data_IF_964122350864
#
_entry.id   IF_964122350864
#
_cell.length_a   1.000
_cell.length_b   1.000
_cell.length_c   1.000
_cell.angle_alpha   90.00
_cell.angle_beta   90.00
_cell.angle_gamma   90.00
#
_symmetry.space_group_name_H-M   'P 1'
#
loop_
_entity.id
_entity.type
_entity.pdbx_description
1 polymer ?
#
# COMPACT_ATOMS: atom_id res chain seq x y z
N UNK A 1 21.55 -3.99 -10.74
CA UNK A 1 20.65 -4.91 -10.14
C UNK A 1 19.43 -5.88 -10.87
N UNK A 2 19.22 -5.67 -11.98
CA UNK A 2 17.93 -6.50 -12.68
C UNK A 2 19.01 -7.67 -12.89
N UNK A 3 20.00 -7.56 -13.28
CA UNK A 3 21.17 -8.64 -13.95
C UNK A 3 21.58 -9.60 -12.76
N UNK A 4 21.21 -8.88 -11.83
CA UNK A 4 21.63 -9.55 -9.82
C UNK A 4 20.46 -10.96 -9.90
N UNK A 5 19.36 -9.92 -10.27
CA UNK A 5 18.08 -11.55 -10.33
C UNK A 5 17.77 -11.80 -11.12
N UNK A 6 18.31 -11.37 -12.69
CA UNK A 6 18.51 -12.67 -13.55
C UNK A 6 19.48 -13.91 -12.98
N UNK A 7 20.23 -13.96 -12.71
CA UNK A 7 21.54 -14.81 -12.38
C UNK A 7 21.00 -15.93 -11.31
N UNK A 8 20.08 -14.96 -10.62
CA UNK A 8 19.79 -15.85 -9.20
C UNK A 8 18.89 -16.72 -9.30
N UNK A 9 17.56 -16.01 -9.99
CA UNK A 9 16.45 -16.47 -10.52
C UNK A 9 15.77 -16.78 -11.85
N UNK A 10 16.41 -16.05 -12.75
CA UNK A 10 16.37 -16.14 -13.98
C UNK A 10 15.06 -15.36 -14.86
N UNK A 11 14.77 -14.80 -16.06
CA UNK A 11 14.56 -14.05 -16.60
C UNK A 11 12.38 -14.02 -16.13
N UNK A 12 12.19 -15.05 -16.20
CA UNK A 12 10.57 -14.76 -15.88
C UNK A 12 10.57 -14.90 -14.54
N UNK A 13 11.14 -15.10 -13.43
CA UNK A 13 11.03 -14.88 -12.41
C UNK A 13 11.29 -13.48 -11.35
N UNK A 14 12.30 -13.14 -12.42
CA UNK A 14 12.62 -11.82 -11.97
C UNK A 14 12.01 -10.46 -12.55
N UNK A 15 11.45 -11.01 -13.44
CA UNK A 15 10.13 -9.92 -14.08
C UNK A 15 8.71 -9.76 -13.32
N UNK A 16 8.64 -10.92 -12.62
CA UNK A 16 7.32 -11.13 -11.53
C UNK A 16 7.26 -10.58 -10.46
N UNK A 17 8.52 -11.12 -9.68
CA UNK A 17 9.06 -10.24 -8.59
C UNK A 17 9.36 -8.45 -8.85
N UNK A 18 9.91 -8.22 -10.23
CA UNK A 18 9.76 -6.67 -10.10
C UNK A 18 8.66 -5.79 -9.86
N UNK A 19 7.74 -6.97 -11.13
CA UNK A 19 6.29 -6.45 -11.34
C UNK A 19 5.09 -6.13 -9.92
N UNK A 20 5.49 -7.28 -9.01
CA UNK A 20 5.45 -7.86 -8.07
C UNK A 20 5.13 -6.98 -6.51
N UNK A 21 6.76 -6.22 -6.67
CA UNK A 21 7.07 -5.46 -5.94
C UNK A 21 6.62 -4.03 -6.48
N UNK A 22 6.67 -3.73 -7.35
CA UNK A 22 6.18 -2.31 -8.16
C UNK A 22 4.61 -2.16 -7.92
N UNK A 23 4.09 -3.23 -7.95
CA UNK A 23 2.19 -3.41 -7.63
C UNK A 23 2.60 -3.08 -5.80
N UNK A 24 2.89 -3.28 -5.24
CA UNK A 24 3.33 -3.21 -3.62
C UNK A 24 3.62 -2.03 -3.47
N UNK A 25 4.70 -0.92 -4.13
CA UNK A 25 5.13 0.69 -3.78
C UNK A 25 3.84 1.24 -4.23
N UNK A 26 3.15 0.29 -5.56
CA UNK A 26 1.66 1.27 -5.62
C UNK A 26 0.80 1.55 -4.60
N UNK A 27 0.38 0.13 -4.27
CA UNK A 27 -0.45 0.11 -3.18
C UNK A 27 -0.11 0.56 -1.96
N UNK A 28 0.93 0.67 -1.75
CA UNK A 28 1.22 1.37 -0.05
C UNK A 28 1.28 2.81 -0.25
N UNK A 29 1.69 3.34 -1.69
CA UNK A 29 1.68 4.94 -1.70
C UNK A 29 -0.10 5.09 -1.67
N UNK A 30 -0.74 4.63 -2.50
CA UNK A 30 -2.36 4.77 -2.70
C UNK A 30 -2.29 4.98 -0.92
N UNK A 31 -2.60 3.69 -0.58
CA UNK A 31 -2.80 3.58 0.93
C UNK A 31 -2.19 4.91 1.63
N UNK A 32 -1.20 5.21 1.78
CA UNK A 32 -0.83 6.49 2.76
C UNK A 32 -1.49 7.73 2.10
N UNK A 33 -1.36 7.75 0.79
CA UNK A 33 -2.65 9.20 0.60
C UNK A 33 -4.34 9.05 0.87
N UNK A 34 -4.93 7.62 0.94
CA UNK A 34 -5.88 7.60 1.53
C UNK A 34 -5.58 7.32 2.75
N UNK A 35 -4.71 7.14 4.09
CA UNK A 35 -4.78 7.39 5.07
C UNK A 35 -4.75 9.18 5.72
N UNK A 36 -4.20 9.72 4.93
CA UNK A 36 -4.01 11.21 5.41
C UNK A 36 -4.65 12.06 4.66
N UNK A 37 -5.92 11.40 3.73
CA UNK A 37 -6.96 12.22 3.53
C UNK A 37 -8.59 12.37 4.67
N UNK A 38 -7.89 10.82 4.78
CA UNK A 38 -9.26 10.29 5.95
C UNK A 38 -9.28 10.67 6.95
N UNK A 39 -7.47 10.47 7.74
CA UNK A 39 -7.24 11.65 9.37
C UNK A 39 -7.62 13.53 8.90
N UNK A 40 -7.93 13.41 7.52
CA UNK A 40 -8.06 15.13 7.33
C UNK A 40 -9.52 15.50 7.56
N UNK A 41 -10.64 14.23 7.03
CA UNK A 41 -12.06 14.50 6.99
C UNK A 41 -12.26 14.01 8.51
N UNK A 42 -11.94 14.13 9.48
CA UNK A 42 -12.01 12.98 10.63
C UNK A 42 -11.45 14.44 11.52
N UNK A 43 -10.89 15.32 10.86
CA UNK A 43 -10.62 16.79 11.94
C UNK A 43 -9.54 16.05 12.65
N UNK A 44 -8.74 14.36 13.28
CA UNK A 44 -8.45 14.50 14.02
C UNK A 44 -6.99 13.92 13.20
N UNK A 45 -5.67 14.83 14.19
CA UNK A 45 -4.17 14.64 13.37
C UNK A 45 -3.64 13.41 14.58
N UNK A 46 -3.45 12.04 13.41
CA UNK A 46 -3.04 10.96 14.09
C UNK A 46 -1.67 10.71 13.52
N UNK A 47 -0.91 11.47 13.60
CA UNK A 47 0.80 11.68 13.05
C UNK A 47 1.53 10.55 13.64
N UNK A 48 1.08 9.48 14.12
CA UNK A 48 1.77 8.31 15.06
C UNK A 48 1.01 7.13 13.72
N UNK A 49 0.25 7.51 12.99
CA UNK A 49 -0.76 6.21 12.31
C UNK A 49 -0.17 6.93 11.02
N UNK A 50 0.13 8.01 10.32
CA UNK A 50 1.18 8.13 9.49
C UNK A 50 2.23 8.10 9.66
N UNK A 51 2.89 8.18 10.69
CA UNK A 51 4.68 7.60 10.51
C UNK A 51 4.59 6.14 10.78
N UNK A 52 3.71 5.39 11.16
CA UNK A 52 3.35 4.14 10.80
C UNK A 52 3.06 3.52 9.63
N UNK A 53 2.01 4.40 8.49
CA UNK A 53 2.04 3.92 7.50
C UNK A 53 3.34 3.94 6.52
N UNK A 54 4.22 5.12 6.96
CA UNK A 54 5.50 5.38 6.60
C UNK A 54 6.64 4.32 6.53
N UNK A 55 6.24 3.64 7.74
CA UNK A 55 7.98 2.95 8.78
C UNK A 55 7.30 1.18 8.01
N UNK A 56 5.99 0.92 7.93
CA UNK A 56 5.62 -0.22 7.64
C UNK A 56 4.57 -0.44 6.38
N UNK A 57 5.11 -0.71 5.19
CA UNK A 57 4.09 -0.71 4.18
C UNK A 57 2.75 -1.55 3.92
N UNK A 58 3.24 -2.78 4.94
CA UNK A 58 1.66 -3.22 5.28
C UNK A 58 0.31 -2.68 5.66
N UNK A 59 0.94 -1.72 6.61
CA UNK A 59 0.22 -0.97 7.66
C UNK A 59 -1.07 0.00 6.26
N UNK A 60 -0.82 0.69 5.45
CA UNK A 60 -1.43 1.19 4.91
C UNK A 60 -2.11 0.61 3.83
N UNK A 61 -1.64 -1.13 3.48
CA UNK A 61 -2.83 -1.53 2.34
C UNK A 61 -3.44 -2.47 3.44
N UNK A 62 -2.94 -2.62 4.28
CA UNK A 62 -4.68 -3.35 5.47
C UNK A 62 -5.76 -2.14 5.24
N UNK A 63 -4.85 -0.76 5.54
CA UNK A 63 -6.17 0.01 5.77
C UNK A 63 -6.75 0.62 4.58
N UNK A 64 -6.41 0.59 3.71
CA UNK A 64 -6.81 0.68 2.43
C UNK A 64 -7.68 -0.39 1.66
N UNK A 65 -7.41 -1.66 2.73
CA UNK A 65 -8.97 -2.95 1.95
C UNK A 65 -10.04 -2.69 3.02
N UNK A 66 -9.62 -2.66 4.44
CA UNK A 66 -10.38 -1.86 5.24
C UNK A 66 -12.06 -0.80 4.83
N UNK A 67 -10.89 0.01 4.50
CA UNK A 67 -11.40 1.40 3.61
C UNK A 67 -12.34 1.26 2.86
N UNK A 68 -11.87 0.32 1.59
CA UNK A 68 -12.72 -0.04 0.53
C UNK A 68 -14.19 -1.27 0.92
N UNK A 69 -13.61 -1.72 1.83
CA UNK A 69 -15.15 -2.88 2.50
C UNK A 69 -16.03 -1.88 3.05
N UNK A 70 -15.33 -0.94 4.13
CA UNK A 70 -16.28 0.09 4.53
C UNK A 70 -16.90 1.05 3.82
N UNK A 71 -16.24 1.59 2.79
CA UNK A 71 -16.98 1.85 1.42
C UNK A 71 -18.33 1.23 0.88
N UNK A 72 -17.80 -0.22 0.83
CA UNK A 72 -18.97 -0.59 -0.21
C UNK A 72 -19.88 -0.68 0.82
N UNK A 73 -20.30 -0.52 2.16
CA UNK A 73 -20.91 -1.01 3.18
C UNK A 73 -21.88 -0.01 2.95
N UNK A 74 -21.66 1.22 3.08
CA UNK A 74 -22.04 2.86 2.42
C UNK A 74 -22.66 2.95 1.66
N UNK A 75 -22.46 2.67 0.75
CA UNK A 75 -23.16 2.14 -0.53
C UNK A 75 -24.05 1.25 -0.83
N UNK A 76 -24.23 0.27 -0.08
CA UNK A 76 -25.29 -0.47 0.09
C UNK A 76 -26.34 -0.34 0.71
N UNK A 77 -26.65 0.86 1.98
CA UNK A 77 -27.77 1.54 2.88
C UNK A 77 -28.16 2.30 1.65
#
# INVERSE_FOLDING_TARGET
MLQALYQTFGFPLALLLSFVVFMLVILWLAGLAGLVISQQEEHTSKPLSILLGVLFPFYPMGWLVWDMIQERRRYRE
#
